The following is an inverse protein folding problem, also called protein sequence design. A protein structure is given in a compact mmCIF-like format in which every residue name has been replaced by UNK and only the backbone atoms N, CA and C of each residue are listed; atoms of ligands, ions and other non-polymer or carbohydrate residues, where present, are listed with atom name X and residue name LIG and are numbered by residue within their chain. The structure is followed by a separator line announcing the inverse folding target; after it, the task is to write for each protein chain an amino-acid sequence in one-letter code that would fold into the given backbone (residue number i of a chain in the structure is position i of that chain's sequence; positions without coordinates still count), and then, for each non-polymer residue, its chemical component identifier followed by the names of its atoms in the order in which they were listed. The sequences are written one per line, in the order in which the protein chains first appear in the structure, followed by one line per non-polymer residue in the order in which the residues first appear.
data_IF_839015534419
#
_entry.id   IF_839015534419
#
_cell.length_a   1.000
_cell.length_b   1.000
_cell.length_c   1.000
_cell.angle_alpha   90.00
_cell.angle_beta   90.00
_cell.angle_gamma   90.00
#
_symmetry.space_group_name_H-M   'P 1'
#
loop_
_entity.id
_entity.type
_entity.pdbx_description
1 polymer ?
#
# COMPACT_ATOMS: atom_id res chain seq x y z
N UNK A 1 -5.26 8.80 -24.42
CA UNK A 1 -3.50 8.45 -24.95
C UNK A 1 -3.62 9.27 -26.28
N UNK A 2 -4.00 7.96 -27.09
CA UNK A 2 -3.92 8.29 -28.83
C UNK A 2 -4.25 9.49 -29.03
N UNK A 3 -5.49 9.31 -28.70
CA UNK A 3 -6.23 10.69 -29.51
C UNK A 3 -5.66 11.78 -29.42
N UNK A 4 -5.76 12.18 -28.06
CA UNK A 4 -5.09 13.64 -27.89
C UNK A 4 -3.07 13.60 -27.54
N UNK A 5 -2.64 12.85 -27.97
CA UNK A 5 -1.09 13.04 -27.59
C UNK A 5 -0.57 13.01 -26.23
N UNK A 6 -1.35 11.97 -25.51
CA UNK A 6 -1.36 12.54 -23.78
C UNK A 6 0.57 12.09 -24.10
N UNK A 7 1.23 12.84 -22.70
CA UNK A 7 2.35 12.80 -22.71
C UNK A 7 2.33 11.42 -21.18
N UNK A 8 2.23 12.17 -20.66
CA UNK A 8 2.41 12.09 -19.01
C UNK A 8 0.52 11.02 -17.96
N UNK A 9 0.41 10.13 -17.69
CA UNK A 9 -0.61 9.99 -17.44
C UNK A 9 -0.53 9.36 -15.72
N UNK A 10 -0.80 10.34 -15.20
CA UNK A 10 -1.18 9.61 -13.88
C UNK A 10 -2.34 9.12 -12.60
N UNK A 11 -1.82 7.88 -12.33
CA UNK A 11 -3.15 6.86 -11.92
C UNK A 11 -2.50 6.02 -10.69
N UNK A 12 -4.45 5.28 -10.44
CA UNK A 12 -3.60 4.51 -9.07
C UNK A 12 -3.23 2.93 -9.48
N UNK A 13 -2.27 2.44 -8.60
CA UNK A 13 -1.86 1.15 -8.83
C UNK A 13 -3.26 0.14 -8.96
N UNK A 14 -4.09 0.16 -8.91
CA UNK A 14 -5.56 -0.37 -8.29
C UNK A 14 -5.79 -0.62 -10.39
N UNK A 15 -5.48 0.58 -10.96
CA UNK A 15 -6.51 0.70 -11.87
C UNK A 15 -5.43 0.00 -13.12
N UNK A 16 -3.93 -0.27 -12.61
CA UNK A 16 -3.18 -1.22 -13.45
C UNK A 16 -3.04 -2.46 -13.58
N UNK A 17 -3.25 -3.14 -11.92
CA UNK A 17 -3.68 -4.14 -11.71
C UNK A 17 -5.20 -4.71 -12.25
N UNK A 18 -6.22 -4.01 -12.19
CA UNK A 18 -7.21 -4.26 -12.60
C UNK A 18 -7.21 -4.45 -14.89
N UNK A 19 -6.35 -3.74 -15.15
CA UNK A 19 -5.96 -3.83 -16.78
C UNK A 19 -4.99 -5.24 -16.74
N UNK A 20 -4.45 -5.44 -16.07
CA UNK A 20 -3.49 -6.31 -16.01
C UNK A 20 -4.14 -7.76 -15.80
N UNK A 21 -4.82 -8.18 -14.99
CA UNK A 21 -5.86 -9.32 -14.90
C UNK A 21 -7.12 -9.11 -16.18
N UNK A 22 -7.42 -8.16 -16.40
CA UNK A 22 -8.01 -8.74 -17.65
C UNK A 22 -7.53 -8.93 -18.94
N UNK A 23 -6.13 -8.30 -18.99
CA UNK A 23 -5.33 -7.57 -19.97
C UNK A 23 -4.00 -8.36 -20.01
N UNK A 24 -3.37 -9.51 -19.69
CA UNK A 24 -2.41 -9.57 -18.73
C UNK A 24 -1.28 -9.53 -19.88
N UNK A 25 -1.48 -9.73 -21.24
CA UNK A 25 -0.29 -9.67 -22.39
C UNK A 25 -0.71 -8.35 -23.58
N UNK A 26 -1.46 -7.33 -22.83
CA UNK A 26 -1.55 -6.22 -23.26
C UNK A 26 -1.99 -5.97 -24.71
N UNK A 27 -2.77 -7.34 -25.36
CA UNK A 27 -3.49 -7.40 -26.30
C UNK A 27 -4.19 -5.84 -26.89
N UNK A 28 -4.88 -5.35 -25.61
CA UNK A 28 -5.95 -3.77 -26.40
C UNK A 28 -4.70 -2.83 -26.66
N UNK A 29 -3.45 -2.75 -25.59
CA UNK A 29 -2.78 -1.42 -25.96
C UNK A 29 -1.86 -1.33 -27.57
N UNK A 30 -1.94 -2.80 -28.07
CA UNK A 30 -1.89 -2.79 -29.50
C UNK A 30 -2.15 -2.02 -30.63
N UNK A 31 -3.85 -2.27 -30.08
CA UNK A 31 -4.82 -0.96 -31.05
C UNK A 31 -4.52 0.27 -31.10
N UNK A 32 -3.76 1.05 -30.01
CA UNK A 32 -3.61 2.79 -29.58
C UNK A 32 -2.36 3.07 -30.14
N UNK A 33 -2.35 3.73 -31.03
CA UNK A 33 -0.70 4.38 -31.20
C UNK A 33 -0.38 5.12 -29.62
N UNK A 34 0.77 4.82 -29.25
CA UNK A 34 0.97 5.37 -27.72
C UNK A 34 2.40 5.86 -27.91
N UNK A 35 2.63 6.29 -29.41
CA UNK A 35 3.74 6.80 -29.17
C UNK A 35 4.44 8.21 -28.66
N UNK A 36 3.49 8.46 -28.28
CA UNK A 36 3.73 9.82 -28.21
C UNK A 36 4.10 9.90 -26.23
N UNK A 37 3.72 8.56 -25.58
CA UNK A 37 3.51 8.51 -24.23
C UNK A 37 4.88 8.74 -23.72
N UNK A 38 4.97 9.04 -22.58
CA UNK A 38 6.52 9.38 -21.96
C UNK A 38 6.73 9.00 -20.91
N UNK A 39 6.01 8.93 -19.83
CA UNK A 39 6.29 8.45 -18.06
C UNK A 39 4.72 8.02 -17.72
N UNK A 40 4.65 7.00 -17.04
CA UNK A 40 3.35 6.71 -16.23
C UNK A 40 3.44 6.95 -14.84
N UNK A 41 2.75 7.83 -13.94
CA UNK A 41 3.07 8.08 -12.65
C UNK A 41 2.17 7.39 -11.87
N UNK A 42 2.26 6.95 -10.70
CA UNK A 42 1.57 5.79 -9.64
C UNK A 42 1.65 6.14 -8.10
N UNK A 43 0.30 6.48 -8.08
CA UNK A 43 0.65 6.86 -6.22
C UNK A 43 -0.91 6.50 -5.61
N UNK A 44 -1.25 6.85 -4.65
CA UNK A 44 -2.49 6.45 -3.39
C UNK A 44 -2.43 4.98 -2.65
N UNK A 45 -1.77 4.05 -3.27
CA UNK A 45 -1.31 3.03 -2.20
C UNK A 45 0.50 2.87 -3.23
N UNK A 46 0.21 1.66 -2.00
CA UNK A 46 1.60 0.76 -2.59
C UNK A 46 1.50 0.33 -3.87
N UNK A 47 2.61 0.97 -4.85
CA UNK A 47 2.85 -0.20 -6.08
C UNK A 47 3.69 -1.27 -6.00
N UNK A 48 2.86 -2.53 -6.01
CA UNK A 48 3.97 -3.75 -6.08
C UNK A 48 4.71 -4.11 -7.46
N UNK A 49 6.14 -4.47 -7.03
CA UNK A 49 7.26 -4.90 -8.21
C UNK A 49 6.89 -5.15 -9.37
N UNK A 50 5.72 -6.15 -9.20
CA UNK A 50 5.10 -6.99 -10.39
C UNK A 50 4.25 -6.69 -11.44
N UNK A 51 3.10 -5.51 -10.81
CA UNK A 51 2.44 -4.51 -11.49
C UNK A 51 3.77 -3.58 -11.85
N UNK A 52 4.66 -2.97 -12.02
CA UNK A 52 5.19 -2.47 -12.22
C UNK A 52 6.01 -2.40 -13.53
N UNK A 53 6.76 -3.70 -13.24
CA UNK A 53 7.42 -4.42 -13.82
C UNK A 53 6.71 -4.50 -15.55
N UNK A 54 5.75 -5.30 -14.79
CA UNK A 54 4.37 -5.15 -16.01
C UNK A 54 3.90 -4.27 -17.00
N UNK A 55 3.53 -3.67 -16.34
CA UNK A 55 3.41 -1.83 -17.24
C UNK A 55 4.55 -1.25 -17.72
N UNK A 56 5.77 -1.16 -16.98
CA UNK A 56 6.97 -0.69 -18.13
C UNK A 56 7.32 -1.70 -19.05
N UNK A 57 7.56 -2.92 -18.68
CA UNK A 57 7.39 -4.05 -20.21
C UNK A 57 6.58 -3.92 -21.06
N UNK A 58 5.65 -3.24 -21.09
CA UNK A 58 3.96 -3.66 -21.84
C UNK A 58 4.15 -1.84 -22.73
N UNK A 59 4.28 -1.00 -21.84
CA UNK A 59 4.23 0.24 -22.40
C UNK A 59 5.62 0.92 -22.88
N UNK A 60 6.65 0.30 -22.54
CA UNK A 60 8.15 0.99 -22.71
C UNK A 60 8.25 2.00 -22.30
N UNK A 61 7.96 2.62 -21.34
CA UNK A 61 8.27 3.99 -20.66
C UNK A 61 8.58 3.86 -19.24
N UNK A 62 8.94 4.78 -18.45
CA UNK A 62 9.50 4.83 -16.77
C UNK A 62 7.78 4.41 -16.45
N UNK A 63 7.67 3.80 -15.28
CA UNK A 63 6.69 3.40 -14.70
C UNK A 63 7.17 4.05 -13.55
N UNK A 64 6.75 5.08 -12.41
CA UNK A 64 6.91 6.16 -11.43
C UNK A 64 6.40 6.12 -10.40
N UNK A 65 6.38 5.23 -9.49
CA UNK A 65 6.07 5.41 -8.25
C UNK A 65 6.47 6.52 -7.33
N UNK A 66 5.16 7.31 -6.58
CA UNK A 66 5.45 8.55 -5.93
C UNK A 66 4.62 8.23 -4.89
N UNK A 67 4.61 9.01 -3.73
CA UNK A 67 4.43 9.30 -2.48
C UNK A 67 3.80 10.58 -2.72
N UNK A 68 2.66 10.26 -1.85
CA UNK A 68 1.94 12.03 -1.78
C UNK A 68 0.84 11.87 -0.41
N UNK A 69 0.54 12.70 0.18
CA UNK A 69 -0.73 12.56 1.23
C UNK A 69 -1.42 14.26 0.36
N UNK A 70 -3.06 13.85 0.94
CA UNK A 70 -4.01 14.91 0.91
C UNK A 70 -3.46 16.11 1.03
N UNK A 71 -3.12 15.77 2.75
CA UNK A 71 -2.27 16.90 3.05
C UNK A 71 -1.52 17.97 2.75
N UNK A 72 -0.40 17.04 2.22
CA UNK A 72 0.47 17.88 0.98
C UNK A 72 0.27 18.76 -0.11
N UNK A 73 -0.92 17.98 -0.80
CA UNK A 73 -1.18 18.09 -1.88
C UNK A 73 -0.19 17.72 -3.35
N UNK A 74 0.94 17.43 -3.02
CA UNK A 74 1.80 16.80 -3.99
C UNK A 74 2.64 16.27 -3.47
N UNK A 75 3.90 15.52 -4.35
CA UNK A 75 4.75 14.66 -4.04
C UNK A 75 5.96 15.14 -2.78
N UNK A 76 6.19 13.95 -1.82
CA UNK A 76 6.87 14.07 -0.66
C UNK A 76 8.31 13.27 -1.10
N UNK A 77 7.93 12.50 -2.02
CA UNK A 77 8.80 11.74 -2.63
C UNK A 77 8.96 11.11 -3.79
N UNK A 78 9.48 11.47 -5.48
CA UNK A 78 9.33 10.77 -6.35
C UNK A 78 10.10 11.31 -7.13
N UNK A 79 10.48 10.12 -8.29
CA UNK A 79 11.72 10.12 -9.39
C UNK A 79 11.35 12.12 -9.92
N UNK A 80 12.22 12.92 -9.93
CA UNK A 80 12.02 13.85 -10.16
C UNK A 80 12.95 13.93 -11.81
N UNK A 81 11.89 13.01 -12.79
CA UNK A 81 12.32 13.50 -13.96
C UNK A 81 12.88 14.63 -14.51
N UNK A 82 12.30 15.80 -14.25
CA UNK A 82 12.70 17.07 -14.73
C UNK A 82 14.19 17.63 -14.27
N UNK A 83 14.78 16.94 -13.34
CA UNK A 83 16.01 17.30 -13.18
C UNK A 83 17.14 15.90 -13.21
N UNK A 84 16.92 14.76 -12.88
CA UNK A 84 17.50 13.85 -13.53
C UNK A 84 16.34 12.37 -13.28
N UNK A 85 16.56 12.08 -14.08
CA UNK A 85 16.71 10.52 -13.86
C UNK A 85 16.77 9.65 -13.26
N UNK A 86 16.39 9.08 -12.39
CA UNK A 86 16.95 7.85 -11.01
C UNK A 86 16.84 6.53 -11.79
N UNK A 87 17.39 6.01 -10.84
CA UNK A 87 17.04 4.25 -11.12
C UNK A 87 16.47 3.52 -10.59
N UNK A 88 15.08 3.57 -11.32
CA UNK A 88 13.83 2.58 -10.73
C UNK A 88 14.51 1.53 -9.58
N UNK A 89 13.77 1.43 -8.47
CA UNK A 89 14.09 0.64 -7.28
C UNK A 89 12.40 0.46 -7.20
N UNK A 90 12.20 -1.29 -7.94
CA UNK A 90 10.75 -1.43 -7.86
C UNK A 90 9.99 -1.86 -6.38
N UNK A 91 8.71 -1.29 -5.85
CA UNK A 91 8.50 -1.26 -4.46
C UNK A 91 9.18 0.13 -4.19
N UNK A 92 9.62 1.02 -4.09
CA UNK A 92 10.43 2.34 -3.56
C UNK A 92 9.31 3.17 -4.29
N UNK A 93 9.24 3.99 -3.53
CA UNK A 93 8.73 5.67 -3.75
C UNK A 93 9.93 6.35 -4.52
N UNK A 94 10.86 6.19 -4.70
CA UNK A 94 12.14 6.96 -4.90
C UNK A 94 12.94 8.42 -3.68
N UNK A 95 13.16 8.98 -4.18
CA UNK A 95 13.66 9.78 -2.97
C UNK A 95 12.86 11.12 -2.58
N UNK A 96 13.47 11.55 -1.65
CA UNK A 96 12.43 13.02 -1.27
C UNK A 96 12.78 13.88 -2.86
N UNK A 97 11.71 14.50 -3.05
CA UNK A 97 11.64 15.82 -3.96
C UNK A 97 12.37 16.87 -3.27
N UNK A 98 12.39 17.77 -3.73
CA UNK A 98 13.39 19.42 -3.15
C UNK A 98 12.50 20.00 -2.39
N UNK A 99 12.90 20.15 -1.30
CA UNK A 99 12.06 20.91 0.36
C UNK A 99 11.67 20.25 1.02
N UNK A 100 11.41 18.40 0.84
CA UNK A 100 11.18 17.73 2.10
C UNK A 100 12.17 17.08 2.49
N UNK A 101 12.67 16.97 3.63
CA UNK A 101 13.80 16.56 4.48
C UNK A 101 12.77 14.86 5.46
N UNK A 102 12.75 14.01 4.66
CA UNK A 102 11.96 12.90 5.18
C UNK A 102 13.12 12.28 5.73
N UNK A 103 12.42 11.34 7.67
CA UNK A 103 13.29 10.90 8.52
C UNK A 103 12.51 9.98 8.41
N UNK A 104 13.13 9.12 8.91
CA UNK A 104 12.31 7.62 9.84
C UNK A 104 12.70 7.82 11.63
N UNK A 105 11.51 7.75 12.30
CA UNK A 105 11.72 7.26 13.85
C UNK A 105 11.03 6.70 14.00
N UNK A 106 12.24 5.81 14.97
CA UNK A 106 11.69 4.51 15.61
C UNK A 106 10.90 4.61 16.95
N UNK A 107 10.24 3.41 17.51
CA UNK A 107 9.85 3.52 18.90
C UNK A 107 10.51 4.38 20.07
N UNK A 108 11.72 4.19 20.31
CA UNK A 108 12.15 4.52 21.22
C UNK A 108 12.95 6.37 20.62
N UNK A 109 12.16 7.09 20.03
CA UNK A 109 12.47 8.23 19.48
C UNK A 109 13.78 8.56 18.91
N UNK A 110 14.33 7.92 18.63
CA UNK A 110 15.63 7.81 17.52
C UNK A 110 15.45 7.88 16.51
N UNK A 111 16.42 8.43 15.85
CA UNK A 111 16.32 8.56 13.90
C UNK A 111 16.95 6.90 13.32
N UNK A 112 16.06 6.04 12.61
CA UNK A 112 16.83 5.30 12.60
C UNK A 112 17.66 5.24 11.00
N UNK A 113 18.47 4.13 11.10
CA UNK A 113 19.44 4.01 10.60
C UNK A 113 19.05 3.08 9.08
N UNK A 114 19.92 3.26 8.37
CA UNK A 114 19.66 3.01 6.76
C UNK A 114 18.98 1.24 6.78
N UNK A 115 18.02 1.24 5.91
CA UNK A 115 16.78 -0.23 6.34
C UNK A 115 16.15 -0.16 7.41
N UNK A 116 16.47 0.27 8.61
CA UNK A 116 15.41 0.17 9.59
C UNK A 116 14.20 0.66 9.81
N UNK A 117 13.15 0.03 10.11
CA UNK A 117 11.93 0.61 10.13
C UNK A 117 11.48 1.46 10.97
N UNK A 118 10.64 2.24 10.91
CA UNK A 118 10.53 3.07 11.23
C UNK A 118 8.87 4.10 11.38
N UNK A 119 8.35 4.88 11.87
CA UNK A 119 7.52 6.16 11.29
C UNK A 119 7.64 7.24 10.44
N UNK A 120 7.51 7.59 9.39
CA UNK A 120 8.05 8.18 7.98
C UNK A 120 7.69 9.62 8.75
N UNK A 121 8.59 10.81 8.76
CA UNK A 121 7.74 11.85 9.35
C UNK A 121 8.96 12.82 8.30
N UNK A 122 8.42 14.31 8.41
CA UNK A 122 9.01 15.37 8.03
C UNK A 122 9.62 15.81 8.05
N UNK A 123 10.67 16.61 8.54
CA UNK A 123 11.59 17.66 9.35
C UNK A 123 11.28 18.91 8.91
N UNK A 124 10.42 19.83 10.07
CA UNK A 124 9.78 20.90 9.36
C UNK A 124 11.29 22.21 9.32
N UNK A 125 11.09 23.67 8.27
CA UNK A 125 9.43 23.45 8.36
C UNK A 125 9.32 22.87 7.29
N UNK A 126 7.48 22.39 6.57
CA UNK A 126 7.19 21.81 5.07
C UNK A 126 7.59 22.78 4.11
N UNK A 127 7.74 22.81 3.10
CA UNK A 127 8.09 23.42 2.18
C UNK A 127 6.85 24.41 1.31
N UNK A 128 7.41 25.31 0.94
CA UNK A 128 5.57 26.55 1.35
C UNK A 128 4.61 26.01 0.48
N UNK A 129 3.32 26.32 1.12
CA UNK A 129 2.20 26.28 0.31
C UNK A 129 1.41 24.99 1.13
N UNK A 130 2.49 23.59 1.91
CA UNK A 130 2.57 22.35 2.06
C UNK A 130 1.86 22.98 3.18
N UNK A 131 0.34 21.99 3.35
CA UNK A 131 -0.60 21.70 4.36
C UNK A 131 -0.52 23.22 5.61
N UNK A 132 -0.91 24.06 5.05
CA UNK A 132 -0.72 25.45 6.45
C UNK A 132 -1.68 25.27 7.62
N UNK A 133 -2.96 24.55 7.08
CA UNK A 133 -3.43 24.26 8.09
C UNK A 133 -4.71 23.43 7.76
N UNK A 134 -5.81 22.86 8.85
CA UNK A 134 -7.14 22.54 8.61
C UNK A 134 -8.16 23.40 9.04
N UNK A 135 -9.21 23.47 8.10
CA UNK A 135 -10.25 24.41 7.80
C UNK A 135 -10.90 24.96 8.92
N UNK A 136 -11.23 25.71 10.02
CA UNK A 136 -11.07 26.09 10.76
C UNK A 136 -11.23 24.94 12.52
N UNK A 137 -9.96 23.98 12.09
CA UNK A 137 -9.42 23.53 13.13
C UNK A 137 -7.89 23.43 13.23
N UNK A 138 -7.36 24.83 13.42
CA UNK A 138 -5.93 24.68 13.85
C UNK A 138 -5.51 23.79 14.86
N UNK A 139 -5.75 23.72 16.63
CA UNK A 139 -5.75 23.15 16.84
C UNK A 139 -6.32 21.43 16.66
N UNK A 140 -6.47 21.30 16.49
CA UNK A 140 -6.44 19.24 15.63
C UNK A 140 -5.52 19.07 14.87
N UNK A 141 -4.84 20.36 14.05
CA UNK A 141 -3.77 20.49 13.07
C UNK A 141 -2.50 19.93 14.01
N UNK A 142 -2.55 20.97 14.94
CA UNK A 142 -1.30 20.55 15.74
C UNK A 142 -1.75 19.48 16.15
N UNK A 143 -2.42 19.30 16.98
CA UNK A 143 -2.41 17.94 17.79
C UNK A 143 -2.46 16.64 16.87
N UNK A 144 -2.79 16.36 15.70
CA UNK A 144 -2.60 15.44 15.32
C UNK A 144 -1.57 15.48 14.42
N UNK A 145 -1.02 16.40 13.93
CA UNK A 145 0.53 16.48 12.89
C UNK A 145 1.42 16.91 13.71
N UNK A 146 1.66 17.79 14.71
CA UNK A 146 2.49 18.17 14.89
C UNK A 146 3.31 18.27 15.98
N UNK A 147 2.79 16.85 17.35
CA UNK A 147 2.77 17.46 18.59
C UNK A 147 3.47 15.75 18.68
N UNK A 148 3.33 14.71 18.36
CA UNK A 148 4.02 13.41 18.58
C UNK A 148 5.39 13.70 18.11
N UNK A 149 5.77 13.74 17.54
CA UNK A 149 7.45 14.11 16.86
C UNK A 149 7.98 15.70 16.97
N UNK A 150 8.61 16.26 18.19
CA UNK A 150 8.80 17.64 18.54
C UNK A 150 10.27 17.98 16.58
N UNK A 151 9.24 18.68 16.13
CA UNK A 151 10.08 19.31 15.11
C UNK A 151 9.59 18.76 13.37
N UNK A 152 9.20 17.58 13.55
CA UNK A 152 8.84 17.19 12.61
C UNK A 152 6.92 16.66 12.47
N UNK A 153 6.20 17.35 10.91
CA UNK A 153 5.25 16.66 10.98
C UNK A 153 5.44 15.17 10.62
N UNK A 154 4.47 14.20 10.82
CA UNK A 154 3.81 13.27 10.96
C UNK A 154 2.90 12.55 9.81
N UNK A 155 3.10 11.76 9.10
CA UNK A 155 2.99 11.12 7.98
C UNK A 155 1.56 10.45 8.35
N UNK A 156 2.17 9.62 9.53
CA UNK A 156 1.11 8.38 9.33
C UNK A 156 0.84 7.14 8.61
N UNK A 157 2.63 7.03 7.89
CA UNK A 157 3.31 6.07 7.08
C UNK A 157 3.97 5.56 7.89
N UNK A 158 4.67 4.37 7.59
CA UNK A 158 6.13 3.75 8.14
C UNK A 158 6.61 3.01 6.97
N UNK A 159 7.70 2.98 7.43
CA UNK A 159 8.89 2.35 5.92
C UNK A 159 10.53 2.49 6.37
N UNK A 160 11.10 2.26 5.95
CA UNK A 160 12.79 2.94 5.84
C UNK A 160 12.88 3.50 4.42
N UNK A 161 14.28 4.17 5.00
CA UNK A 161 15.30 4.52 4.00
C UNK A 161 16.23 3.54 3.89
N UNK A 162 16.73 3.51 2.49
CA UNK A 162 17.48 2.47 2.21
C UNK A 162 18.87 3.45 1.82
N UNK A 163 20.21 2.77 1.80
CA UNK A 163 21.06 3.05 1.81
C UNK A 163 21.96 3.96 0.66
N UNK A 164 20.77 3.83 -0.32
CA UNK A 164 20.95 5.25 -1.58
C UNK A 164 20.47 6.47 -1.52
N UNK A 165 19.51 5.84 0.04
CA UNK A 165 18.45 7.24 0.20
C UNK A 165 16.64 7.08 -0.68
N UNK A 166 16.72 5.89 -1.04
CA UNK A 166 15.35 5.70 -1.71
C UNK A 166 14.74 5.17 -0.82
N UNK A 167 12.81 5.94 -0.47
CA UNK A 167 12.37 5.86 0.94
C UNK A 167 11.30 4.84 0.12
N UNK A 168 10.99 3.68 1.31
CA UNK A 168 10.39 2.46 0.80
C UNK A 168 8.65 2.61 1.91
N UNK A 169 7.68 3.10 1.28
CA UNK A 169 6.82 3.12 2.03
C UNK A 169 5.50 1.58 2.43
N UNK A 170 6.15 1.14 3.68
CA UNK A 170 5.45 -0.08 4.11
C UNK A 170 4.00 -0.55 4.44
N UNK A 171 3.61 0.12 4.79
CA UNK A 171 1.99 0.85 5.21
C UNK A 171 1.65 1.72 5.66
N UNK A 172 0.69 1.98 6.38
CA UNK A 172 -0.18 2.71 7.73
C UNK A 172 0.55 2.36 8.98
N UNK A 173 0.95 3.64 9.53
CA UNK A 173 1.27 3.47 11.17
C UNK A 173 0.30 2.48 11.71
N UNK A 174 -0.98 2.84 11.53
CA UNK A 174 -2.49 2.00 12.05
C UNK A 174 -2.44 0.96 11.61
N UNK A 175 -1.90 0.60 10.85
CA UNK A 175 -2.03 -1.44 9.59
C UNK A 175 -0.60 -2.05 10.20
N UNK A 176 0.11 -1.16 11.23
CA UNK A 176 1.19 -2.26 11.55
C UNK A 176 0.56 -3.44 12.28
N UNK A 177 0.64 -4.56 12.30
CA UNK A 177 1.06 -5.37 13.04
C UNK A 177 1.56 -5.75 14.22
N UNK A 178 1.41 -6.10 15.22
CA UNK A 178 2.11 -6.09 16.55
C UNK A 178 1.91 -7.51 17.01
N UNK A 179 3.13 -8.24 16.61
CA UNK A 179 2.96 -10.17 16.90
C UNK A 179 4.04 -9.99 17.98
N UNK A 180 3.63 -10.44 19.49
CA UNK A 180 4.65 -10.71 20.67
C UNK A 180 5.77 -9.68 20.50
N UNK A 181 5.58 -8.47 20.13
CA UNK A 181 6.77 -7.46 20.51
C UNK A 181 7.01 -7.38 18.96
N UNK A 182 7.06 -7.88 18.04
CA UNK A 182 7.19 -7.66 16.71
C UNK A 182 6.57 -6.65 15.76
N UNK A 183 7.13 -5.59 15.21
CA UNK A 183 6.17 -5.15 14.33
C UNK A 183 6.27 -4.86 12.78
N UNK A 184 4.92 -5.93 12.26
CA UNK A 184 4.78 -6.10 11.05
C UNK A 184 4.19 -5.49 10.21
N UNK A 185 4.78 -5.25 8.89
CA UNK A 185 4.10 -4.42 7.93
C UNK A 185 3.42 -5.20 7.17
N UNK A 186 1.86 -4.69 6.78
CA UNK A 186 1.01 -5.23 6.13
C UNK A 186 1.49 -5.57 4.67
N UNK A 187 1.53 -4.82 4.09
CA UNK A 187 2.59 -4.19 2.95
C UNK A 187 3.80 -5.46 2.79
N UNK A 188 4.35 -5.85 3.43
CA UNK A 188 5.18 -6.57 3.01
C UNK A 188 4.65 -8.11 2.87
N UNK A 189 3.90 -8.49 3.99
CA UNK A 189 3.05 -9.90 3.94
C UNK A 189 2.08 -9.80 2.46
N UNK A 190 1.48 -8.68 1.95
CA UNK A 190 0.83 -8.37 0.81
C UNK A 190 1.91 -8.89 -0.38
N UNK A 191 3.02 -8.01 -0.27
CA UNK A 191 4.13 -8.38 -1.55
C UNK A 191 4.37 -9.61 -1.59
N UNK A 192 4.40 -10.83 -0.77
CA UNK A 192 4.76 -12.07 -0.58
C UNK A 192 3.36 -13.00 -1.51
N UNK A 193 2.37 -12.05 -0.50
CA UNK A 193 0.88 -13.13 -1.22
C UNK A 193 1.05 -12.64 -2.96
N UNK A 194 1.43 -11.57 -3.02
CA UNK A 194 1.04 -11.16 -4.70
C UNK A 194 1.88 -11.96 -5.89
N UNK A 195 2.87 -12.58 -5.42
CA UNK A 195 3.64 -13.36 -6.31
C UNK A 195 3.39 -14.61 -6.03
N UNK A 196 2.36 -15.14 -5.73
CA UNK A 196 0.99 -16.59 -5.71
C UNK A 196 0.81 -16.30 -7.07
N UNK A 197 0.93 -16.72 -8.17
CA UNK A 197 0.16 -17.47 -9.62
C UNK A 197 -0.97 -16.96 -9.83
N UNK A 198 -1.54 -17.38 -8.47
CA UNK A 198 -3.07 -17.79 -8.53
C UNK A 198 -4.00 -16.21 -7.80
N UNK A 199 -3.12 -15.79 -7.53
CA UNK A 199 -3.54 -14.35 -6.39
C UNK A 199 -3.70 -12.96 -7.41
N UNK A 200 -4.58 -12.50 -7.76
CA UNK A 200 -5.37 -11.24 -8.33
C UNK A 200 -4.58 -10.15 -7.72
N UNK A 201 -5.14 -10.59 -5.78
CA UNK A 201 -5.44 -9.05 -5.15
C UNK A 201 -5.22 -9.52 -3.63
N UNK A 202 -4.46 -9.36 -2.96
CA UNK A 202 -5.21 -9.53 -1.50
C UNK A 202 -4.98 -8.41 -0.25
N UNK A 203 -5.27 -8.30 1.01
CA UNK A 203 -5.14 -8.04 2.29
C UNK A 203 -4.86 -8.46 3.21
N UNK A 204 -3.96 -8.22 3.90
CA UNK A 204 -3.49 -8.49 5.30
C UNK A 204 -3.88 -7.50 6.24
N UNK A 205 -4.75 -7.98 7.16
CA UNK A 205 -5.02 -6.93 8.95
C UNK A 205 -4.51 -7.41 9.92
N UNK A 206 -4.30 -7.39 11.20
CA UNK A 206 -4.06 -7.75 12.26
C UNK A 206 -4.96 -8.21 12.85
N UNK A 207 -5.56 -9.34 13.43
CA UNK A 207 -6.86 -9.49 14.17
C UNK A 207 -6.11 -9.41 15.79
N UNK A 208 -7.33 -9.06 16.70
CA UNK A 208 -6.27 -9.37 18.42
C UNK A 208 -6.34 -10.86 18.36
N UNK A 209 -5.39 -11.18 19.46
CA UNK A 209 -4.99 -12.01 20.27
C UNK A 209 -4.67 -11.87 20.82
N UNK A 210 -5.27 -12.87 22.20
CA UNK A 210 -4.92 -13.02 23.66
C UNK A 210 -3.14 -13.15 24.17
N UNK A 211 -2.61 -13.67 23.23
CA UNK A 211 -0.89 -14.18 23.61
C UNK A 211 -0.03 -13.65 23.09
N UNK A 212 -0.69 -13.00 21.64
CA UNK A 212 0.38 -12.11 20.74
C UNK A 212 -0.02 -10.72 20.42
N UNK A 213 -0.79 -10.52 21.07
CA UNK A 213 -1.45 -9.10 20.87
C UNK A 213 -2.21 -8.91 19.57
N UNK A 214 -1.42 -9.42 18.64
CA UNK A 214 -1.74 -9.43 16.97
C UNK A 214 -1.71 -10.67 16.45
N UNK A 215 -2.71 -11.24 15.52
CA UNK A 215 -2.45 -11.69 14.79
C UNK A 215 -2.57 -11.47 13.13
N UNK A 216 -1.53 -11.67 12.24
CA UNK A 216 -1.82 -11.33 10.70
C UNK A 216 -2.97 -12.62 10.00
N UNK A 217 -4.16 -12.08 9.28
CA UNK A 217 -4.30 -12.98 8.56
C UNK A 217 -4.99 -12.41 7.12
N UNK A 218 -4.32 -13.09 5.85
CA UNK A 218 -4.55 -12.59 4.76
C UNK A 218 -6.04 -12.69 4.31
N UNK A 219 -6.61 -11.98 3.11
CA UNK A 219 -7.81 -12.23 2.12
C UNK A 219 -7.31 -11.76 1.11
N UNK A 220 -7.25 -13.12 0.47
CA UNK A 220 -6.77 -13.14 -1.18
C UNK A 220 -8.03 -13.37 -2.05
N UNK A 221 -7.82 -12.58 -3.34
CA UNK A 221 -8.78 -12.68 -4.25
C UNK A 221 -7.96 -13.77 -5.92
N UNK A 222 -9.30 -14.05 -6.31
CA UNK A 222 -8.15 -15.34 -7.13
C UNK A 222 -8.61 -14.38 -8.04
N UNK A 223 -7.30 -14.32 -9.33
CA UNK A 223 -7.67 -14.84 -11.06
C UNK A 223 -8.82 -15.30 -11.58
N UNK A 224 -9.10 -14.65 -12.48
CA UNK A 224 -10.12 -15.48 -13.47
C UNK A 224 -9.74 -16.88 -14.20
N UNK A 225 -10.36 -17.98 -13.76
CA UNK A 225 -9.92 -19.32 -14.26
C UNK A 225 -9.26 -20.09 -13.54
N UNK A 226 -9.19 -19.59 -12.45
CA UNK A 226 -7.82 -20.58 -11.08
C UNK A 226 -9.16 -21.54 -10.91
N UNK A 227 -8.44 -22.86 -11.18
CA UNK A 227 -9.17 -24.39 -11.02
C UNK A 227 -8.38 -25.12 -9.99
N UNK A 228 -7.51 -24.61 -9.36
CA UNK A 228 -6.70 -25.21 -7.78
C UNK A 228 -8.06 -24.88 -7.04
N UNK A 229 -7.95 -25.62 -5.93
CA UNK A 229 -8.77 -25.78 -4.61
C UNK A 229 -8.15 -24.38 -3.72
N UNK A 230 -9.12 -23.82 -3.30
CA UNK A 230 -8.90 -22.89 -2.17
C UNK A 230 -8.37 -23.42 -0.94
N UNK A 231 -8.52 -24.20 -0.32
CA UNK A 231 -7.36 -24.44 0.53
C UNK A 231 -6.00 -24.84 -0.13
N UNK A 232 -5.93 -25.30 -0.82
CA UNK A 232 -4.62 -25.15 -1.45
C UNK A 232 -3.74 -24.06 -1.68
N UNK A 233 -4.07 -23.38 -2.58
CA UNK A 233 -3.87 -22.13 -2.11
C UNK A 233 -3.23 -21.08 -1.32
N UNK A 234 -4.43 -21.49 -0.26
CA UNK A 234 -4.56 -20.89 1.27
C UNK A 234 -2.69 -21.39 1.70
N UNK A 235 -3.01 -22.49 1.80
CA UNK A 235 -1.62 -23.22 2.23
C UNK A 235 -0.62 -22.88 1.47
N UNK A 236 -0.25 -22.60 0.43
CA UNK A 236 0.71 -22.56 -0.37
C UNK A 236 1.25 -21.13 0.60
N UNK A 237 0.25 -19.97 0.10
CA UNK A 237 0.17 -18.50 0.53
C UNK A 237 0.80 -18.22 1.90
N UNK A 238 0.57 -19.32 2.77
CA UNK A 238 0.76 -19.16 4.23
C UNK A 238 1.98 -19.68 4.05
N UNK A 239 3.04 -20.95 3.61
CA UNK A 239 4.49 -21.46 3.54
C UNK A 239 5.29 -20.36 2.58
N UNK A 240 4.41 -19.62 1.36
CA UNK A 240 5.33 -18.58 1.32
C UNK A 240 5.94 -17.48 2.10
N UNK A 241 4.76 -16.68 2.91
CA UNK A 241 4.80 -15.89 3.97
C UNK A 241 6.24 -16.30 4.94
N UNK A 242 5.96 -17.89 5.82
CA UNK A 242 7.06 -18.47 6.33
C UNK A 242 8.34 -18.39 5.67
N UNK A 243 8.22 -18.81 4.84
CA UNK A 243 9.85 -18.88 4.12
C UNK A 243 10.27 -17.68 3.40
N UNK A 244 9.79 -16.27 3.01
CA UNK A 244 10.34 -14.67 2.94
C UNK A 244 10.30 -13.99 4.19
N UNK A 245 9.45 -14.34 4.93
CA UNK A 245 8.92 -13.14 5.80
C UNK A 245 9.82 -13.93 7.64
N UNK A 246 9.90 -15.41 7.29
CA UNK A 246 9.87 -16.10 8.85
C UNK A 246 8.78 -16.28 9.44
N UNK A 247 9.59 -17.06 10.65
CA UNK A 247 8.23 -17.78 11.67
C UNK A 247 8.05 -16.70 12.31
N UNK A 248 8.51 -15.33 12.07
CA UNK A 248 7.83 -14.17 13.40
C UNK A 248 6.82 -13.88 12.91
N UNK A 249 6.43 -13.79 12.00
CA UNK A 249 5.04 -13.38 11.32
C UNK A 249 3.62 -14.18 11.71
N UNK A 250 3.73 -14.85 12.32
CA UNK A 250 3.05 -16.32 12.74
C UNK A 250 1.53 -15.92 11.53
N UNK A 251 2.15 -15.93 10.81
CA UNK A 251 1.26 -15.92 9.44
C UNK A 251 0.47 -17.43 9.19
N UNK A 252 -0.82 -17.27 9.82
CA UNK A 252 -1.55 -18.99 9.89
C UNK A 252 -2.67 -19.00 8.95
N UNK A 253 -3.41 -17.59 8.93
CA UNK A 253 -4.38 -17.78 8.50
C UNK A 253 -4.58 -17.05 6.79
N UNK A 254 -4.63 -17.69 5.88
CA UNK A 254 -4.94 -16.94 4.91
C UNK A 254 -6.88 -17.54 3.87
N UNK A 255 -7.60 -16.37 3.82
CA UNK A 255 -9.17 -17.23 3.07
C UNK A 255 -9.26 -16.09 1.58
N UNK A 256 -9.62 -17.59 0.46
CA UNK A 256 -10.43 -16.70 -0.42
C UNK A 256 -11.31 -16.29 -0.43
N UNK A 257 -11.55 -14.84 -0.70
CA UNK A 257 -13.03 -14.39 -1.15
C UNK A 257 -12.92 -13.61 -2.21
N UNK A 258 -13.95 -13.45 -2.58
CA UNK A 258 -14.88 -13.37 -3.73
C UNK A 258 -14.13 -11.75 -4.30
N UNK A 259 -14.44 -10.55 -3.19
CA UNK A 259 -13.91 -9.41 -3.48
C UNK A 259 -13.43 -8.70 -2.54
N UNK A 260 -11.97 -7.96 -2.13
CA UNK A 260 -12.12 -6.81 -1.18
C UNK A 260 -12.70 -5.46 -1.00
N UNK A 261 -13.05 -5.03 0.30
CA UNK A 261 -14.00 -4.16 0.06
C UNK A 261 -13.16 -3.02 0.21
N UNK A 262 -13.68 -1.72 -0.99
CA UNK A 262 -12.25 -0.86 -1.57
C UNK A 262 -13.40 1.04 -1.23
N UNK A 263 -12.83 1.57 -1.16
CA UNK A 263 -13.76 2.85 -1.90
C UNK A 263 -14.02 3.35 -3.11
N UNK A 264 -14.63 4.04 -3.74
CA UNK A 264 -14.53 4.20 -4.81
C UNK A 264 -13.55 4.99 -5.85
N UNK A 265 -12.26 5.32 -4.92
CA UNK A 265 -10.74 5.67 -5.23
C UNK A 265 -10.11 4.26 -5.20
N UNK A 266 -10.51 3.06 -4.90
CA UNK A 266 -9.97 1.75 -5.09
C UNK A 266 -8.88 1.17 -3.56
N UNK A 267 -8.59 2.14 -2.69
CA UNK A 267 -8.35 2.00 -1.33
C UNK A 267 -9.15 0.85 -0.35
N UNK A 268 -8.08 -0.39 -0.49
CA UNK A 268 -8.53 -1.26 0.60
C UNK A 268 -9.22 -0.84 2.14
N UNK A 269 -10.11 -1.17 2.37
CA UNK A 269 -10.79 -0.61 3.89
C UNK A 269 -10.56 -1.75 5.02
N UNK A 270 -9.01 -1.84 4.73
CA UNK A 270 -8.41 -2.46 6.32
C UNK A 270 -9.43 -2.48 7.56
N UNK A 271 -9.03 -1.23 8.26
CA UNK A 271 -9.53 -0.87 9.44
C UNK A 271 -10.69 -1.35 9.77
N UNK A 272 -11.79 -1.19 8.48
CA UNK A 272 -13.14 -1.91 8.74
C UNK A 272 -13.37 -3.29 8.97
N UNK A 273 -12.79 -4.01 8.07
CA UNK A 273 -12.19 -5.60 8.19
C UNK A 273 -11.83 -5.81 9.11
N UNK A 274 -11.01 -5.17 9.86
CA UNK A 274 -9.66 -5.59 11.34
C UNK A 274 -11.32 -5.52 12.60
N UNK A 275 -11.70 -4.27 12.27
CA UNK A 275 -13.28 -4.00 13.07
C UNK A 275 -14.18 -5.12 13.35
N UNK A 276 -14.45 -5.57 12.16
CA UNK A 276 -15.11 -6.22 11.65
C UNK A 276 -15.04 -8.03 12.50
N UNK A 277 -13.64 -8.52 12.04
CA UNK A 277 -12.86 -9.47 12.43
C UNK A 277 -12.67 -9.53 14.11
N UNK A 278 -12.71 -8.62 14.68
CA UNK A 278 -12.16 -7.98 15.88
C UNK A 278 -13.73 -7.71 17.02
N UNK A 279 -14.65 -8.16 15.86
CA UNK A 279 -16.39 -7.83 16.60
C UNK A 279 -16.56 -6.35 17.43
N UNK A 280 -15.30 -5.22 16.54
CA UNK A 280 -15.99 -3.78 17.30
C UNK A 280 -16.77 -3.30 16.33
N UNK A 281 -17.76 -2.02 16.93
CA UNK A 281 -18.45 -0.99 16.23
C UNK A 281 -17.25 -0.66 15.51
N UNK A 282 -18.45 -0.45 14.38
CA UNK A 282 -17.64 0.84 12.50
C UNK A 282 -19.08 1.42 12.35
N UNK A 283 -18.52 2.07 11.86
CA UNK A 283 -19.18 3.28 11.19
C UNK A 283 -19.09 3.27 9.38
N UNK A 284 -20.18 2.75 8.96
CA UNK A 284 -20.18 2.66 7.69
C UNK A 284 -19.42 3.49 6.63
N UNK A 285 -18.20 3.05 6.16
CA UNK A 285 -17.27 4.33 5.96
C UNK A 285 -18.57 4.93 4.49
N UNK A 286 -18.22 6.62 4.63
CA UNK A 286 -19.10 7.10 3.47
C UNK A 286 -18.36 7.17 1.82
N UNK A 287 -17.59 6.58 1.98
CA UNK A 287 -16.51 6.51 0.77
C UNK A 287 -16.83 4.86 -0.29
N UNK A 288 -17.18 4.26 0.79
CA UNK A 288 -16.81 2.89 0.15
C UNK A 288 -17.89 2.40 -1.07
N UNK A 289 -17.68 1.87 -2.17
CA UNK A 289 -17.86 1.62 -3.58
C UNK A 289 -19.15 1.11 -3.07
N UNK A 290 -19.26 -0.59 -2.42
CA UNK A 290 -19.64 -1.18 -2.50
C UNK A 290 -20.34 -1.65 -0.87
N UNK A 291 -21.26 -1.49 -0.06
CA UNK A 291 -21.53 -1.80 1.35
C UNK A 291 -21.93 -3.13 1.55
N UNK A 292 -22.88 -4.08 0.76
CA UNK A 292 -22.96 -5.36 0.60
C UNK A 292 -21.86 -5.95 0.69
N UNK A 293 -20.24 -5.66 0.08
CA UNK A 293 -19.17 -6.34 0.51
C UNK A 293 -18.78 -7.06 2.08
N UNK A 294 -18.85 -6.34 2.89
CA UNK A 294 -18.99 -5.90 4.33
C UNK A 294 -19.80 -7.21 4.89
N UNK A 295 -20.88 -7.67 4.64
CA UNK A 295 -21.81 -8.67 4.89
C UNK A 295 -20.82 -9.97 4.02
N UNK A 296 -20.56 -9.76 2.87
CA UNK A 296 -19.99 -11.20 2.36
C UNK A 296 -18.86 -11.17 2.95
N UNK A 297 -18.08 -10.57 3.31
CA UNK A 297 -16.79 -10.75 4.14
C UNK A 297 -16.75 -11.16 5.23
N UNK A 298 -17.41 -10.56 6.00
CA UNK A 298 -18.43 -11.33 7.24
C UNK A 298 -18.65 -12.64 7.81
N UNK A 299 -19.52 -13.05 6.68
CA UNK A 299 -19.79 -14.29 6.15
C UNK A 299 -18.56 -15.36 5.72
N UNK A 300 -17.45 -15.23 5.04
CA UNK A 300 -16.09 -15.55 4.94
C UNK A 300 -15.68 -15.90 6.09
N UNK A 301 -15.64 -14.66 6.78
CA UNK A 301 -14.55 -14.76 8.35
C UNK A 301 -15.16 -15.72 8.98
N UNK A 302 -16.83 -15.69 9.15
CA UNK A 302 -17.38 -17.03 9.84
C UNK A 302 -17.07 -18.29 9.55
N UNK A 303 -17.26 -18.30 8.24
CA UNK A 303 -17.35 -19.67 7.77
C UNK A 303 -15.47 -20.37 7.89
N UNK A 304 -14.63 -19.44 7.90
CA UNK A 304 -13.39 -20.10 8.36
C UNK A 304 -13.26 -19.90 10.05
N UNK A 305 -14.20 -19.62 10.91
CA UNK A 305 -13.86 -19.79 12.36
C UNK A 305 -13.10 -18.89 12.84
N UNK A 306 -13.10 -17.35 11.91
CA UNK A 306 -12.23 -16.18 12.87
C UNK A 306 -13.23 -15.49 13.56
N UNK A 307 -14.54 -15.24 12.77
CA UNK A 307 -15.68 -14.75 13.90
C UNK A 307 -16.62 -15.74 15.15
#
# INVERSE_FOLDING_TARGET
ISDYKIKSLFTAPTAFRAIKKEDPEGKFFSKYDLSSFESLFLAGERADPDTIKWAENLLKVPVIDHWWQTETSWAISSNCTGIEMMKTKYGSACKAVPGYDVKIIKPDQTIAKANEMGDIVVKLPLPPGTFPTLWNADKRYKDNYMSNYDGFYQTYDAGHIDEDGYIWIMSRTDDIINVAGHRLSTGAIEEVLSEHKSVAECAVIGIADKLKGQLPIGLLTLKSGVSQDNDTISKECIQMVRNKIGPVAAFKIAIVVKRLPKTRSGKILRGTVRKIADKEDYKMPATIDDPAILDEIKEDLIKNNIL
#
